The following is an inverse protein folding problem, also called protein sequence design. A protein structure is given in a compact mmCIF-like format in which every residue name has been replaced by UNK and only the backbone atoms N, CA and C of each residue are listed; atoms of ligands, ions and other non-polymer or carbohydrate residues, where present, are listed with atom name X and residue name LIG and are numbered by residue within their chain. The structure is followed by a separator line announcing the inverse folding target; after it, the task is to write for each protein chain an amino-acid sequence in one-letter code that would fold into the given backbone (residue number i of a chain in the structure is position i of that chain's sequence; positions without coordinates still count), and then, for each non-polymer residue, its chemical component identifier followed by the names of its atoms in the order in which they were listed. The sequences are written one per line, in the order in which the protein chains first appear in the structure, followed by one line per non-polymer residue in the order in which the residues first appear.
data_IF_712397342365
#
_entry.id   IF_712397342365
#
_cell.length_a   1.000
_cell.length_b   1.000
_cell.length_c   1.000
_cell.angle_alpha   90.00
_cell.angle_beta   90.00
_cell.angle_gamma   90.00
#
_symmetry.space_group_name_H-M   'P 1'
#
loop_
_entity.id
_entity.type
_entity.pdbx_description
1 polymer ?
#
# COMPACT_ATOMS: atom_id res chain seq x y z
N UNK A 1 -12.47 -31.23 8.20
CA UNK A 1 -12.40 -31.03 6.78
C UNK A 1 -12.29 -29.95 6.81
N UNK A 2 -10.89 -29.45 6.60
CA UNK A 2 -9.85 -28.36 6.99
C UNK A 2 -9.64 -27.60 5.60
N UNK A 3 -10.26 -26.63 5.39
CA UNK A 3 -9.59 -25.74 4.39
C UNK A 3 -9.62 -24.28 4.69
N UNK A 4 -8.16 -24.03 5.25
CA UNK A 4 -8.52 -22.30 5.38
C UNK A 4 -7.41 -21.87 4.29
N UNK A 5 -7.78 -21.38 3.26
CA UNK A 5 -7.15 -20.51 2.05
C UNK A 5 -7.95 -19.25 2.77
N UNK A 6 -7.06 -17.93 2.87
CA UNK A 6 -6.86 -16.86 2.68
C UNK A 6 -7.51 -16.81 1.08
N UNK A 7 -8.85 -16.44 0.64
CA UNK A 7 -8.58 -15.90 -0.75
C UNK A 7 -7.71 -15.47 -1.49
N UNK A 8 -6.60 -15.71 -2.53
CA UNK A 8 -6.17 -14.98 -3.18
C UNK A 8 -6.97 -13.84 -3.88
N UNK A 9 -6.39 -12.54 -4.06
CA UNK A 9 -7.14 -11.99 -4.71
C UNK A 9 -7.73 -11.66 -5.24
N UNK A 10 -9.88 -10.98 -5.19
CA UNK A 10 -10.37 -10.85 -5.82
C UNK A 10 -9.69 -9.80 -7.18
N UNK A 11 -9.25 -10.24 -7.95
CA UNK A 11 -8.70 -9.04 -8.60
C UNK A 11 -9.38 -8.51 -9.93
N UNK A 12 -10.46 -9.73 -10.22
CA UNK A 12 -11.32 -9.60 -10.98
C UNK A 12 -13.05 -9.26 -11.06
N UNK A 13 -13.13 -8.67 -10.14
CA UNK A 13 -14.98 -8.18 -9.96
C UNK A 13 -15.28 -8.49 -11.58
N UNK A 14 -15.99 -9.75 -11.61
CA UNK A 14 -17.12 -10.58 -11.75
C UNK A 14 -18.32 -9.93 -11.91
N UNK A 15 -19.26 -9.04 -12.13
CA UNK A 15 -20.51 -8.81 -12.11
C UNK A 15 -21.29 -10.16 -11.98
N UNK A 16 -22.70 -10.15 -11.23
CA UNK A 16 -23.58 -11.20 -11.16
C UNK A 16 -23.21 -12.46 -10.28
N UNK A 17 -23.97 -12.71 -9.13
CA UNK A 17 -23.73 -14.25 -8.45
C UNK A 17 -23.90 -13.58 -7.22
N UNK A 18 -24.81 -13.96 -6.64
CA UNK A 18 -25.49 -14.09 -5.14
C UNK A 18 -24.54 -15.14 -4.27
N UNK A 19 -23.67 -14.14 -3.89
CA UNK A 19 -22.61 -15.38 -3.09
C UNK A 19 -23.38 -15.61 -1.79
N UNK A 20 -22.93 -17.29 -1.83
CA UNK A 20 -23.28 -17.22 -0.41
C UNK A 20 -21.93 -16.95 0.65
N UNK A 21 -22.51 -15.98 1.63
CA UNK A 21 -21.74 -15.69 2.27
C UNK A 21 -21.99 -16.72 3.45
N UNK A 22 -20.28 -17.01 3.56
CA UNK A 22 -20.50 -18.23 4.77
C UNK A 22 -19.64 -17.38 6.06
N UNK A 23 -20.26 -17.36 7.09
CA UNK A 23 -20.19 -16.71 8.37
C UNK A 23 -18.48 -16.91 8.68
N UNK A 24 -17.78 -16.10 8.98
CA UNK A 24 -16.17 -16.12 9.12
C UNK A 24 -15.93 -17.05 10.70
N UNK A 25 -16.10 -18.44 10.98
CA UNK A 25 -15.58 -18.90 12.23
C UNK A 25 -14.46 -19.36 12.61
N UNK A 26 -13.26 -19.28 11.76
CA UNK A 26 -12.04 -19.52 11.56
C UNK A 26 -11.19 -18.99 12.88
N UNK A 27 -11.11 -19.91 14.05
CA UNK A 27 -10.00 -19.47 14.94
C UNK A 27 -9.03 -19.07 15.09
N UNK A 28 -8.08 -18.01 15.50
CA UNK A 28 -6.46 -17.99 14.91
C UNK A 28 -5.73 -19.25 15.64
N UNK A 29 -4.90 -19.82 14.56
CA UNK A 29 -3.81 -20.86 15.33
C UNK A 29 -3.11 -20.24 16.21
N UNK A 30 -2.37 -20.75 17.07
CA UNK A 30 -1.02 -21.13 17.53
C UNK A 30 -0.17 -21.10 16.37
N UNK A 31 1.30 -20.36 16.84
CA UNK A 31 2.42 -20.61 15.83
C UNK A 31 2.77 -22.30 15.52
N UNK A 32 2.28 -22.72 16.66
CA UNK A 32 2.67 -24.69 16.66
C UNK A 32 1.41 -25.15 15.89
N UNK A 33 0.52 -24.54 15.90
CA UNK A 33 -0.48 -24.96 14.97
C UNK A 33 -0.59 -24.98 13.69
N UNK A 34 0.23 -23.27 13.40
CA UNK A 34 0.57 -22.83 12.02
C UNK A 34 1.49 -23.65 11.30
N UNK A 35 2.83 -24.26 12.37
CA UNK A 35 3.59 -25.27 11.63
C UNK A 35 3.00 -26.38 10.97
N UNK A 36 1.95 -27.08 12.16
CA UNK A 36 1.83 -28.59 11.95
C UNK A 36 0.81 -28.79 10.42
N UNK A 37 0.33 -27.63 10.51
CA UNK A 37 -0.90 -27.08 9.37
C UNK A 37 0.16 -27.51 7.79
N UNK A 38 0.81 -26.33 7.72
CA UNK A 38 2.03 -26.24 6.94
C UNK A 38 2.52 -27.87 6.69
N UNK A 39 3.31 -28.88 7.45
CA UNK A 39 3.78 -29.81 7.30
C UNK A 39 3.01 -30.75 7.47
N UNK A 40 1.54 -31.00 7.47
CA UNK A 40 -0.18 -31.57 6.86
C UNK A 40 -0.30 -31.19 5.55
N UNK A 41 -0.24 -30.51 5.15
CA UNK A 41 -0.13 -29.97 3.72
C UNK A 41 1.51 -30.50 2.80
N UNK A 42 2.29 -31.05 3.45
CA UNK A 42 3.18 -31.84 2.73
C UNK A 42 4.36 -30.41 2.42
N UNK A 43 4.36 -28.72 3.26
CA UNK A 43 5.67 -28.40 3.26
C UNK A 43 6.39 -28.78 4.26
N UNK A 44 7.96 -29.09 3.87
CA UNK A 44 9.64 -29.40 4.29
C UNK A 44 9.72 -27.89 5.31
N UNK A 45 9.95 -28.54 6.94
CA UNK A 45 10.40 -27.72 7.50
C UNK A 45 12.07 -27.81 7.85
N UNK A 46 12.67 -27.32 7.66
CA UNK A 46 14.21 -27.98 8.07
C UNK A 46 14.59 -27.63 9.31
N UNK A 47 14.10 -26.32 9.33
CA UNK A 47 14.17 -25.90 10.93
C UNK A 47 12.57 -25.11 11.58
N UNK A 48 12.34 -25.97 12.64
CA UNK A 48 11.06 -25.75 13.15
C UNK A 48 11.08 -24.47 13.61
N UNK A 49 12.64 -24.69 14.77
CA UNK A 49 12.77 -23.25 15.53
C UNK A 49 12.84 -21.81 14.38
N UNK A 50 13.56 -22.07 13.46
CA UNK A 50 13.64 -21.02 12.43
C UNK A 50 12.12 -20.04 12.13
N UNK A 51 11.48 -21.84 11.46
CA UNK A 51 10.11 -21.22 11.55
C UNK A 51 9.02 -20.61 12.24
N UNK A 52 9.12 -20.89 12.76
CA UNK A 52 8.69 -20.20 14.25
C UNK A 52 9.20 -18.94 14.33
N UNK A 53 10.30 -18.65 14.67
CA UNK A 53 11.03 -17.26 15.36
C UNK A 53 10.50 -16.27 13.30
N UNK A 54 10.55 -16.70 12.52
CA UNK A 54 9.76 -15.86 11.24
C UNK A 54 7.86 -16.16 11.19
N UNK A 55 7.53 -16.74 11.94
CA UNK A 55 6.05 -16.82 11.94
C UNK A 55 5.57 -15.93 12.94
N UNK A 56 6.49 -15.63 14.03
CA UNK A 56 6.21 -14.31 14.80
C UNK A 56 6.16 -13.39 14.65
N UNK A 57 7.57 -12.96 13.07
CA UNK A 57 7.65 -11.56 12.56
C UNK A 57 6.73 -11.37 11.71
N UNK A 58 6.59 -12.35 11.00
CA UNK A 58 5.93 -12.43 9.70
C UNK A 58 4.52 -13.37 10.10
N UNK A 59 3.57 -12.37 10.37
CA UNK A 59 1.67 -13.02 10.42
C UNK A 59 1.43 -14.14 9.43
N UNK A 60 1.12 -15.52 9.82
CA UNK A 60 0.74 -16.07 8.84
C UNK A 60 0.53 -16.16 7.26
N UNK A 61 -0.62 -14.84 7.63
CA UNK A 61 -1.34 -14.50 6.28
C UNK A 61 -0.46 -13.84 5.08
N UNK A 62 0.86 -13.09 5.78
CA UNK A 62 1.27 -12.19 4.64
C UNK A 62 2.26 -13.26 3.98
N UNK A 63 2.94 -14.45 5.14
CA UNK A 63 3.57 -15.89 4.25
C UNK A 63 2.54 -16.75 3.55
N UNK A 64 1.17 -17.12 3.84
CA UNK A 64 0.31 -17.50 2.87
C UNK A 64 0.49 -17.25 2.01
N UNK A 65 0.72 -15.68 1.24
CA UNK A 65 0.66 -15.37 -0.07
C UNK A 65 1.63 -15.63 -0.75
N UNK A 66 2.88 -16.18 -0.18
CA UNK A 66 3.75 -16.34 -1.16
C UNK A 66 3.82 -17.92 -0.85
N UNK A 67 2.76 -18.40 -0.40
CA UNK A 67 2.71 -19.95 -1.05
C UNK A 67 1.50 -20.64 -2.30
N UNK A 68 1.64 -19.82 -2.69
CA UNK A 68 0.32 -20.03 -3.56
C UNK A 68 1.51 -20.50 -4.78
N UNK A 69 2.68 -20.04 -5.31
CA UNK A 69 3.33 -20.30 -6.35
C UNK A 69 3.74 -21.90 -6.26
N UNK A 70 3.93 -22.66 -4.90
CA UNK A 70 4.57 -23.37 -4.58
C UNK A 70 3.30 -24.81 -4.32
N UNK A 71 2.25 -24.23 -4.52
CA UNK A 71 0.68 -24.91 -4.26
C UNK A 71 0.97 -25.80 -5.57
N UNK A 72 0.35 -27.14 -5.25
CA UNK A 72 -0.19 -28.03 -6.13
C UNK A 72 -1.54 -27.37 -7.23
N UNK A 73 -1.13 -27.27 -8.55
CA UNK A 73 -2.17 -26.40 -9.31
C UNK A 73 -3.13 -27.18 -10.25
N UNK A 74 -3.36 -28.27 -9.40
CA UNK A 74 -4.50 -28.95 -10.07
C UNK A 74 -6.16 -28.70 -10.45
N UNK A 75 -6.91 -28.85 -11.27
CA UNK A 75 -8.30 -28.31 -11.51
C UNK A 75 -8.72 -27.87 -9.72
N UNK A 76 -8.49 -28.10 -8.74
CA UNK A 76 -8.95 -27.47 -7.54
C UNK A 76 -7.92 -26.90 -6.57
N UNK A 77 -7.74 -25.91 -5.82
CA UNK A 77 -6.98 -25.43 -5.01
C UNK A 77 -6.93 -26.40 -3.57
N UNK A 78 -5.98 -27.31 -3.72
CA UNK A 78 -6.19 -27.79 -2.69
C UNK A 78 -5.34 -27.43 -1.66
N UNK A 79 -4.39 -26.71 -1.18
CA UNK A 79 -3.19 -25.78 -0.61
C UNK A 79 -1.72 -27.14 -0.14
N UNK A 80 -2.25 -28.34 -0.75
CA UNK A 80 -0.97 -29.03 -1.02
C UNK A 80 0.06 -28.61 -1.31
N UNK A 81 1.23 -28.42 -1.20
CA UNK A 81 2.35 -27.76 -1.51
C UNK A 81 2.96 -29.54 -2.73
N UNK A 82 3.77 -28.39 -3.69
CA UNK A 82 4.46 -29.51 -4.71
C UNK A 82 5.68 -30.22 -3.66
N UNK A 83 6.05 -31.83 -4.69
CA UNK A 83 7.04 -32.72 -4.01
C UNK A 83 8.46 -31.46 -3.60
N UNK A 84 9.01 -31.97 -2.69
CA UNK A 84 10.32 -31.23 -2.27
C UNK A 84 10.27 -29.50 -1.91
N UNK A 85 9.00 -29.15 -1.67
CA UNK A 85 8.80 -27.21 -1.39
C UNK A 85 9.27 -27.79 0.16
N UNK A 86 10.00 -26.44 0.12
CA UNK A 86 10.50 -26.42 1.75
C UNK A 86 10.23 -24.72 1.84
N UNK A 87 9.97 -24.71 3.36
CA UNK A 87 9.71 -23.09 4.03
C UNK A 87 10.71 -22.17 4.06
N UNK A 88 12.21 -22.73 3.74
CA UNK A 88 13.15 -21.86 3.36
C UNK A 88 12.85 -21.29 1.70
N UNK A 89 12.76 -22.30 1.57
CA UNK A 89 12.39 -21.16 -0.50
C UNK A 89 11.56 -20.50 -0.06
N UNK A 90 10.29 -20.80 0.08
CA UNK A 90 8.88 -19.87 0.35
C UNK A 90 9.56 -18.28 0.57
N UNK A 91 10.65 -18.64 1.76
CA UNK A 91 10.53 -17.42 2.53
C UNK A 91 11.87 -16.28 2.15
N UNK A 92 12.65 -17.21 1.34
CA UNK A 92 13.57 -16.74 0.64
C UNK A 92 12.81 -15.52 -0.91
N UNK A 93 11.63 -16.07 -1.33
CA UNK A 93 10.69 -15.16 -2.59
C UNK A 93 10.65 -14.28 -1.45
N UNK A 94 9.90 -14.50 -0.35
CA UNK A 94 9.62 -12.83 0.76
C UNK A 94 10.71 -12.03 0.26
N UNK A 95 11.72 -12.74 1.09
CA UNK A 95 13.09 -11.97 1.04
C UNK A 95 12.86 -11.02 -0.22
N UNK A 96 13.28 -11.37 -1.60
CA UNK A 96 13.80 -11.14 -2.83
C UNK A 96 12.31 -9.88 -2.68
N UNK A 97 10.95 -10.24 -2.59
CA UNK A 97 10.24 -9.59 -2.91
C UNK A 97 9.81 -8.12 -1.92
N UNK A 98 10.75 -8.30 -0.58
CA UNK A 98 11.06 -7.09 -0.26
C UNK A 98 12.74 -6.40 -0.69
N UNK A 99 13.02 -6.69 -0.80
CA UNK A 99 14.13 -6.05 -2.04
C UNK A 99 13.84 -5.40 -2.75
N UNK A 100 12.75 -6.01 -3.71
CA UNK A 100 12.32 -5.17 -4.81
C UNK A 100 11.94 -4.22 -4.91
N UNK A 101 10.74 -4.76 -3.58
CA UNK A 101 9.84 -3.18 -2.86
C UNK A 101 10.70 -1.90 -2.83
N UNK A 102 11.74 -2.63 -1.53
CA UNK A 102 12.65 -1.43 -1.18
C UNK A 102 13.89 -0.69 -2.44
N UNK A 103 13.73 -0.98 -3.94
CA UNK A 103 14.54 -0.70 -4.86
C UNK A 103 12.95 0.42 -5.25
N UNK A 104 12.29 -0.14 -5.63
CA UNK A 104 10.76 0.79 -6.32
C UNK A 104 10.69 1.98 -5.22
N UNK A 105 10.94 1.55 -4.01
CA UNK A 105 10.32 3.09 -3.37
C UNK A 105 11.76 3.71 -3.02
N UNK A 106 12.82 3.40 -3.59
CA UNK A 106 14.00 4.32 -3.84
C UNK A 106 13.80 5.13 -5.25
N UNK A 107 13.25 4.62 -5.83
CA UNK A 107 13.00 5.02 -7.20
C UNK A 107 11.97 5.80 -7.09
N UNK A 108 10.80 5.30 -6.86
CA UNK A 108 9.73 6.56 -6.42
C UNK A 108 9.80 7.41 -5.82
N UNK A 109 10.39 7.47 -4.57
CA UNK A 109 10.44 8.68 -3.91
C UNK A 109 11.65 9.79 -4.74
N UNK A 110 12.39 9.77 -5.35
CA UNK A 110 12.72 10.96 -6.48
C UNK A 110 11.35 11.45 -7.37
N UNK A 111 11.27 10.43 -7.97
CA UNK A 111 10.14 11.16 -9.02
C UNK A 111 8.69 11.99 -7.97
N UNK A 112 8.44 11.30 -6.63
CA UNK A 112 7.91 12.11 -5.55
C UNK A 112 8.13 13.38 -5.89
N UNK A 113 9.83 13.81 -5.33
CA UNK A 113 9.88 14.90 -5.17
C UNK A 113 9.69 15.99 -6.49
N UNK A 114 10.20 15.05 -7.94
CA UNK A 114 10.21 16.11 -9.01
C UNK A 114 8.68 16.33 -9.60
N UNK A 115 7.86 15.46 -9.04
CA UNK A 115 6.30 15.46 -9.28
C UNK A 115 5.44 16.64 -8.20
N UNK A 116 6.21 16.56 -6.73
CA UNK A 116 5.70 17.72 -6.25
C UNK A 116 5.65 19.24 -6.76
N UNK A 117 7.04 19.75 -7.12
CA UNK A 117 7.74 20.78 -7.66
C UNK A 117 6.80 21.10 -9.13
N UNK A 118 6.57 20.15 -9.79
CA UNK A 118 6.31 20.24 -11.01
C UNK A 118 4.84 20.75 -11.04
N UNK A 119 4.51 20.29 -9.91
CA UNK A 119 2.85 20.03 -9.13
C UNK A 119 2.34 21.64 -8.70
N UNK A 120 3.69 21.95 -8.20
CA UNK A 120 3.03 23.25 -7.25
C UNK A 120 3.90 24.37 -8.07
N UNK A 121 4.69 23.98 -9.19
CA UNK A 121 5.16 24.95 -10.21
C UNK A 121 3.82 25.97 -11.15
N UNK A 122 3.67 24.44 -11.71
CA UNK A 122 2.58 24.38 -12.75
C UNK A 122 0.97 25.23 -12.11
N UNK A 123 1.04 24.78 -10.71
CA UNK A 123 -0.86 25.40 -10.26
C UNK A 123 -0.35 27.28 -10.47
N UNK A 124 0.74 27.74 -9.46
CA UNK A 124 1.26 28.74 -9.33
C UNK A 124 0.80 29.18 -10.91
N UNK A 125 1.63 28.60 -11.81
CA UNK A 125 1.54 29.22 -13.60
C UNK A 125 0.16 29.39 -13.79
N UNK A 126 -1.09 28.65 -13.69
CA UNK A 126 -2.20 28.46 -13.92
C UNK A 126 -2.66 29.62 -13.07
N UNK A 127 -2.85 29.56 -11.88
CA UNK A 127 -3.86 30.73 -10.83
C UNK A 127 -2.75 31.96 -10.55
N UNK A 128 -2.41 32.50 -11.51
CA UNK A 128 -1.64 34.03 -10.95
C UNK A 128 -0.41 34.17 -10.25
N UNK A 129 -0.07 32.38 -9.98
CA UNK A 129 0.78 32.92 -7.82
C UNK A 129 0.32 33.13 -7.49
N UNK A 130 -1.15 32.65 -7.46
CA UNK A 130 -2.22 32.57 -5.97
C UNK A 130 -1.95 31.59 -5.06
N UNK A 131 -0.86 31.18 -4.30
CA UNK A 131 -0.78 30.21 -3.79
C UNK A 131 -1.71 29.35 -2.60
N UNK A 132 -3.12 29.90 -2.76
CA UNK A 132 -4.03 29.59 -1.79
C UNK A 132 -5.26 29.68 -3.01
N UNK A 133 -5.25 29.42 -4.18
CA UNK A 133 -5.99 29.86 -5.51
C UNK A 133 -7.09 28.25 -5.35
N UNK A 134 -6.44 26.74 -4.66
CA UNK A 134 -7.11 25.60 -4.38
C UNK A 134 -8.01 25.90 -3.11
N UNK A 135 -8.15 26.28 -2.35
CA UNK A 135 -9.45 26.86 -1.39
C UNK A 135 -10.49 27.84 -1.87
N UNK A 136 -10.00 28.38 -3.02
CA UNK A 136 -11.53 29.43 -3.60
C UNK A 136 -12.14 28.39 -4.87
N UNK A 137 -11.72 26.72 -5.19
CA UNK A 137 -12.02 26.47 -6.22
C UNK A 137 -12.75 25.11 -5.59
N UNK A 138 -14.38 25.35 -5.98
CA UNK A 138 -15.26 24.28 -5.81
C UNK A 138 -14.59 22.40 -5.95
N UNK A 139 -13.81 22.10 -7.11
CA UNK A 139 -12.89 21.15 -7.66
C UNK A 139 -11.98 20.47 -6.63
N UNK A 140 -11.59 21.40 -6.08
CA UNK A 140 -10.54 21.21 -4.63
C UNK A 140 -11.12 21.04 -3.48
N UNK A 141 -12.29 21.05 -3.20
CA UNK A 141 -13.08 20.90 -1.84
C UNK A 141 -12.75 19.77 -1.15
N UNK A 142 -12.79 18.24 -1.86
CA UNK A 142 -12.81 17.25 -1.72
C UNK A 142 -11.28 16.92 -0.88
N UNK A 143 -10.31 17.59 -2.30
CA UNK A 143 -9.16 17.34 -1.82
C UNK A 143 -8.63 18.01 -0.37
N UNK A 144 -9.11 19.25 -0.64
CA UNK A 144 -8.80 20.16 0.55
C UNK A 144 -8.60 19.62 2.02
N UNK A 145 -9.80 18.74 2.25
CA UNK A 145 -10.62 17.98 3.37
C UNK A 145 -9.67 17.00 3.63
N UNK A 146 -9.25 16.18 2.54
CA UNK A 146 -8.22 15.12 3.20
C UNK A 146 -6.67 16.31 3.03
N UNK A 147 -5.87 16.71 2.58
CA UNK A 147 -5.00 17.91 2.85
C UNK A 147 -5.33 18.50 4.50
N UNK A 148 -6.21 18.87 4.57
CA UNK A 148 -6.25 19.10 6.12
C UNK A 148 -6.44 18.67 6.92
N UNK A 149 -6.64 17.12 6.99
CA UNK A 149 -6.07 15.92 7.49
C UNK A 149 -4.68 15.79 7.78
N UNK A 150 -4.07 15.98 6.29
CA UNK A 150 -2.61 15.76 6.70
C UNK A 150 -1.83 16.42 6.86
N UNK A 151 -2.20 17.73 7.09
CA UNK A 151 -1.35 19.38 8.23
C UNK A 151 -1.75 19.06 9.34
N UNK A 152 -3.31 18.44 9.59
CA UNK A 152 -3.22 18.53 11.29
C UNK A 152 -2.35 17.32 11.73
N UNK A 153 -2.36 16.28 11.06
CA UNK A 153 -1.87 14.89 11.70
C UNK A 153 0.07 15.13 11.47
N UNK A 154 0.48 15.63 10.42
CA UNK A 154 1.97 16.17 10.33
C UNK A 154 2.71 16.65 11.84
N UNK A 155 3.85 16.16 11.66
CA UNK A 155 4.72 16.47 12.74
C UNK A 155 6.03 17.37 12.17
N UNK A 156 6.24 17.94 11.18
CA UNK A 156 6.48 18.33 10.25
C UNK A 156 7.19 19.78 10.93
N UNK A 157 8.63 19.80 11.52
CA UNK A 157 8.77 20.93 12.23
C UNK A 157 8.38 22.36 11.14
N UNK A 158 8.51 22.44 9.87
CA UNK A 158 8.03 23.58 9.04
C UNK A 158 6.37 23.76 9.31
N UNK A 159 5.75 22.70 8.99
CA UNK A 159 4.32 22.84 9.54
C UNK A 159 3.85 23.59 10.89
N UNK A 160 4.39 22.99 11.70
CA UNK A 160 4.65 23.54 13.35
C UNK A 160 4.54 25.18 13.22
N UNK A 161 5.50 25.52 12.63
CA UNK A 161 5.88 26.79 12.41
C UNK A 161 4.82 27.38 11.82
N UNK A 162 4.73 27.25 10.65
CA UNK A 162 3.66 27.80 10.04
C UNK A 162 2.24 28.04 10.56
N UNK A 163 1.64 26.93 11.55
CA UNK A 163 0.51 26.79 12.26
C UNK A 163 1.08 28.27 13.79
N UNK A 164 1.99 28.22 14.41
CA UNK A 164 2.10 29.35 14.87
C UNK A 164 2.49 30.84 14.74
N UNK A 165 2.85 31.10 13.31
CA UNK A 165 3.67 32.62 12.34
C UNK A 165 2.82 32.98 11.86
N UNK A 166 1.39 32.33 11.60
CA UNK A 166 1.10 32.59 10.05
C UNK A 166 -0.51 32.80 10.54
N UNK A 167 -1.16 34.11 10.72
CA UNK A 167 -2.42 34.22 10.56
C UNK A 167 -3.74 33.44 9.68
N UNK A 168 -3.02 33.30 8.21
CA UNK A 168 -3.27 32.76 7.26
C UNK A 168 -4.05 30.88 7.28
N UNK A 169 -3.35 30.49 8.98
CA UNK A 169 -4.10 29.04 8.66
C UNK A 169 -5.28 28.96 9.28
N UNK A 170 -6.49 27.94 8.71
CA UNK A 170 -5.43 26.65 8.16
C UNK A 170 -5.27 26.68 6.62
N UNK A 171 -5.22 28.12 5.89
CA UNK A 171 -5.10 27.65 4.44
C UNK A 171 -3.51 27.75 4.59
N UNK A 172 -2.72 26.38 3.75
CA UNK A 172 -1.20 26.74 3.67
C UNK A 172 -0.82 26.88 2.49
N UNK A 173 0.26 27.39 1.82
CA UNK A 173 0.38 27.75 0.85
C UNK A 173 0.67 26.28 -0.08
N UNK A 174 0.44 26.49 -1.34
CA UNK A 174 1.05 24.94 -2.39
C UNK A 174 2.08 24.67 -2.13
N UNK A 175 3.09 25.35 -2.23
CA UNK A 175 4.38 25.05 -2.15
C UNK A 175 5.11 23.93 -0.66
N UNK A 176 4.46 23.96 0.62
CA UNK A 176 4.33 23.54 1.66
C UNK A 176 3.61 22.88 1.61
N UNK A 177 2.07 22.49 1.36
CA UNK A 177 0.86 21.53 1.46
C UNK A 177 1.69 20.35 0.85
N UNK A 178 2.48 20.66 -0.58
CA UNK A 178 2.76 19.88 -1.68
C UNK A 178 4.03 18.65 -1.05
N UNK A 179 4.45 18.92 0.16
CA UNK A 179 5.70 18.84 1.01
C UNK A 179 4.91 17.83 1.60
N UNK A 180 3.96 17.25 2.15
CA UNK A 180 2.95 16.67 3.40
C UNK A 180 2.09 15.82 2.75
N UNK A 181 1.71 16.17 1.48
CA UNK A 181 0.49 15.48 1.20
C UNK A 181 0.99 13.58 0.81
N UNK A 182 0.29 12.77 0.67
CA UNK A 182 0.88 11.36 0.28
C UNK A 182 0.82 11.65 -0.76
N UNK A 183 1.40 10.22 -1.66
CA UNK A 183 1.49 10.73 -3.17
C UNK A 183 0.21 9.75 -3.42
N UNK A 184 -0.81 9.53 -2.79
CA UNK A 184 -2.19 9.16 -3.46
C UNK A 184 -2.97 10.45 -2.89
N UNK A 185 -2.38 11.80 -2.19
CA UNK A 185 -3.24 13.18 -2.57
C UNK A 185 -2.40 13.69 -3.18
N UNK A 186 -1.90 13.59 -3.38
CA UNK A 186 -1.09 14.46 -5.20
C UNK A 186 -1.87 14.51 -6.10
N UNK A 187 -1.90 12.75 -6.50
CA UNK A 187 -2.23 12.10 -7.35
C UNK A 187 -3.92 13.03 -7.96
N UNK A 188 -4.41 12.58 -6.50
CA UNK A 188 -6.00 12.93 -6.41
C UNK A 188 -5.74 14.89 -6.64
N UNK A 189 -4.85 15.55 -6.43
CA UNK A 189 -4.30 16.91 -6.33
C UNK A 189 -4.58 17.08 -7.54
N UNK A 190 -3.37 17.12 -8.22
CA UNK A 190 -3.01 16.89 -9.57
C UNK A 190 -4.20 16.46 -10.40
N UNK A 191 -5.23 15.54 -10.17
CA UNK A 191 -6.18 15.20 -11.20
C UNK A 191 -7.61 16.31 -11.07
N UNK A 192 -7.28 17.02 -10.26
CA UNK A 192 -8.37 18.07 -9.85
C UNK A 192 -7.62 19.14 -10.81
N UNK A 193 -6.43 19.33 -11.10
CA UNK A 193 -6.28 20.31 -11.83
C UNK A 193 -6.66 21.10 -13.21
N UNK A 194 -6.95 21.62 -13.66
CA UNK A 194 -7.11 22.13 -15.35
C UNK A 194 -6.39 22.22 -15.91
N UNK A 195 -4.98 21.67 -16.13
CA UNK A 195 -4.20 21.61 -17.24
C UNK A 195 -3.42 20.11 -16.95
N UNK A 196 -4.41 18.87 -17.05
CA UNK A 196 -3.22 17.59 -16.88
C UNK A 196 -2.05 17.95 -18.17
N UNK A 197 -1.14 17.32 -17.33
CA UNK A 197 0.61 17.71 -18.00
C UNK A 197 0.13 16.67 -19.54
N UNK A 198 0.36 17.39 -20.52
CA UNK A 198 0.08 16.75 -21.68
C UNK A 198 0.91 16.60 -22.55
N UNK A 199 1.76 16.88 -22.41
CA UNK A 199 3.32 17.20 -23.18
C UNK A 199 4.38 16.83 -21.86
N UNK A 200 5.57 15.85 -22.52
CA UNK A 200 6.78 16.25 -21.61
C UNK A 200 7.56 16.70 -23.21
N UNK A 201 7.19 17.70 -23.65
CA UNK A 201 7.60 17.92 -24.56
C UNK A 201 9.13 18.99 -24.54
N UNK A 202 10.59 17.98 -24.78
CA UNK A 202 11.80 19.09 -24.53
C UNK A 202 12.19 19.04 -23.20
#
# INVERSE_FOLDING_TARGET
MYLIVPQGLPLVAHSAGFLFMKDYNNPALSINDQIKLLQSRGLIIKDINYAKTVLEKLNYYNFSGYTYIFEDKSNKRTHNFSNNTTFEEIFEVFKYDVQIRQLLFSCISYIEIFMRNIISRNFLDVYNNDPFANYNLMKYNNINNEINKEVERSKEIFINHYKNEYLNYPKISIWIIVEIMSLGTLSKFYSSSEKKITNFDN
#
